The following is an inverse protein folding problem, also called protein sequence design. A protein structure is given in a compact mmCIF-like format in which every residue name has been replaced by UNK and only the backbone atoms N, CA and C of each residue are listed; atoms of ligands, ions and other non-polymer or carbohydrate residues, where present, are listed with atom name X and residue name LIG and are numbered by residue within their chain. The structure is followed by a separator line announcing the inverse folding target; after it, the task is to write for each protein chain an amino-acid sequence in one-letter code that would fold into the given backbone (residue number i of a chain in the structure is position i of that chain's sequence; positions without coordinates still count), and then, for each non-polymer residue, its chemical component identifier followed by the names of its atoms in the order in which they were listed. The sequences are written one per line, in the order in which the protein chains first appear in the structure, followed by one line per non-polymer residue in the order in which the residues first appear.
data_IF_469818500680
#
_entry.id   IF_469818500680
#
_cell.length_a   1.000
_cell.length_b   1.000
_cell.length_c   1.000
_cell.angle_alpha   90.00
_cell.angle_beta   90.00
_cell.angle_gamma   90.00
#
_symmetry.space_group_name_H-M   'P 1'
#
loop_
_entity.id
_entity.type
_entity.pdbx_description
1 polymer ?
#
# COMPACT_ATOMS: atom_id res chain seq x y z
N UNK A 1 -26.11 52.26 -18.34
CA UNK A 1 -26.37 51.72 -16.90
C UNK A 1 -26.69 50.16 -16.49
N UNK A 2 -27.79 50.01 -17.10
CA UNK A 2 -27.97 48.80 -16.89
C UNK A 2 -27.73 47.72 -17.50
N UNK A 3 -27.09 47.99 -18.52
CA UNK A 3 -26.32 46.76 -19.64
C UNK A 3 -24.92 46.53 -18.69
N UNK A 4 -24.08 47.68 -17.98
CA UNK A 4 -23.03 47.35 -17.51
C UNK A 4 -22.97 46.91 -16.19
N UNK A 5 -24.55 46.68 -15.53
CA UNK A 5 -24.30 46.30 -14.74
C UNK A 5 -24.86 44.66 -14.23
N UNK A 6 -25.45 44.10 -15.62
CA UNK A 6 -24.91 43.04 -15.89
C UNK A 6 -23.99 42.16 -16.09
N UNK A 7 -22.34 42.94 -17.05
CA UNK A 7 -21.54 42.53 -17.30
C UNK A 7 -20.32 42.28 -15.63
N UNK A 8 -21.24 43.19 -14.82
CA UNK A 8 -20.44 43.07 -13.28
C UNK A 8 -20.84 41.62 -12.82
N UNK A 9 -22.11 41.29 -12.55
CA UNK A 9 -22.77 39.98 -12.18
C UNK A 9 -22.50 38.76 -13.28
N UNK A 10 -21.94 38.85 -14.34
CA UNK A 10 -21.49 37.65 -15.01
C UNK A 10 -20.31 37.53 -14.90
N UNK A 11 -19.15 38.05 -14.43
CA UNK A 11 -17.77 38.33 -13.92
C UNK A 11 -17.52 37.56 -12.54
N UNK A 12 -18.59 37.72 -12.06
CA UNK A 12 -18.87 37.22 -10.29
C UNK A 12 -18.55 35.67 -10.55
N UNK A 13 -19.14 35.23 -11.30
CA UNK A 13 -19.81 33.27 -11.17
C UNK A 13 -17.98 32.59 -11.69
N UNK A 14 -17.28 33.01 -12.23
CA UNK A 14 -16.14 32.42 -12.99
C UNK A 14 -14.96 32.40 -11.78
N UNK A 15 -15.08 33.33 -10.52
CA UNK A 15 -14.34 32.89 -9.82
C UNK A 15 -14.70 31.72 -8.56
N UNK A 16 -14.93 30.76 -8.84
CA UNK A 16 -14.48 29.20 -8.25
C UNK A 16 -13.15 29.35 -8.44
N UNK A 17 -12.43 29.84 -7.48
CA UNK A 17 -11.10 29.36 -6.80
C UNK A 17 -11.09 27.69 -6.78
N UNK A 18 -10.47 27.51 -8.08
CA UNK A 18 -9.72 25.56 -7.78
C UNK A 18 -8.83 25.76 -7.22
N UNK A 19 -8.77 25.52 -5.68
CA UNK A 19 -7.69 25.48 -4.89
C UNK A 19 -6.93 24.41 -5.07
N UNK A 20 -6.17 24.18 -5.23
CA UNK A 20 -4.68 23.05 -5.45
C UNK A 20 -4.97 22.10 -4.54
N UNK A 21 -4.83 21.18 -4.52
CA UNK A 21 -5.60 20.11 -3.61
C UNK A 21 -4.14 20.12 -3.05
N UNK A 22 -4.12 19.88 -1.62
CA UNK A 22 -3.06 19.59 -1.19
C UNK A 22 -2.56 18.47 -0.15
N UNK A 23 -1.46 17.43 -0.27
CA UNK A 23 -1.37 16.50 0.26
C UNK A 23 -1.49 17.15 1.84
N UNK A 24 -2.39 16.20 2.55
CA UNK A 24 -2.40 16.30 3.85
C UNK A 24 -1.23 15.22 4.69
N UNK A 25 -0.76 15.60 5.87
CA UNK A 25 0.07 14.41 6.43
C UNK A 25 -0.55 13.64 7.39
N UNK A 26 -0.93 12.31 7.19
CA UNK A 26 -1.70 11.52 7.49
C UNK A 26 -0.75 10.63 8.23
N UNK A 27 0.28 10.47 8.40
CA UNK A 27 1.37 9.38 8.28
C UNK A 27 1.82 9.17 9.83
N UNK A 28 1.14 9.93 11.18
CA UNK A 28 1.03 9.54 12.25
C UNK A 28 0.18 8.53 12.45
N UNK A 29 -1.24 9.11 11.91
CA UNK A 29 -2.71 8.31 11.98
C UNK A 29 -2.59 7.06 11.39
N UNK A 30 -1.37 6.78 10.18
CA UNK A 30 -1.43 5.97 9.33
C UNK A 30 -0.51 5.10 10.19
N UNK A 31 0.54 5.77 10.83
CA UNK A 31 1.09 4.32 11.75
C UNK A 31 0.30 4.20 13.29
N UNK A 32 -0.31 5.24 13.61
CA UNK A 32 -1.16 4.84 14.90
C UNK A 32 -1.92 3.83 14.63
N UNK A 33 -2.60 3.61 13.61
CA UNK A 33 -3.85 2.91 13.16
C UNK A 33 -3.20 1.10 12.80
N UNK A 34 -2.29 1.06 12.22
CA UNK A 34 -1.44 0.12 11.52
C UNK A 34 -0.60 -0.43 12.89
N UNK A 35 -0.26 -0.23 13.49
CA UNK A 35 1.11 -0.65 15.09
C UNK A 35 -0.58 -0.76 15.86
N UNK A 36 -1.81 -0.42 15.52
CA UNK A 36 -2.76 -0.51 17.10
C UNK A 36 -2.58 -1.67 17.50
N UNK A 37 -3.06 -2.17 18.62
CA UNK A 37 -3.00 -3.57 19.32
C UNK A 37 -4.68 -4.24 18.97
N UNK A 38 -5.57 -3.27 18.23
CA UNK A 38 -6.62 -4.36 16.90
C UNK A 38 -6.20 -4.58 16.11
N UNK A 39 -4.93 -4.21 15.32
CA UNK A 39 -4.85 -5.56 14.54
C UNK A 39 -3.42 -6.60 15.06
N UNK A 40 -3.24 -6.72 16.00
CA UNK A 40 -3.12 -7.92 16.89
C UNK A 40 -1.84 -8.50 16.04
N UNK A 41 -0.95 -7.51 15.62
CA UNK A 41 0.28 -7.47 15.13
C UNK A 41 0.82 -7.91 13.74
N UNK A 42 -0.63 -7.95 12.61
CA UNK A 42 -0.80 -7.89 11.20
C UNK A 42 -0.01 -9.30 11.17
N UNK A 43 -0.21 -10.68 11.81
CA UNK A 43 0.69 -11.70 11.07
C UNK A 43 0.06 -12.02 9.99
N UNK A 44 0.69 -12.53 8.62
CA UNK A 44 -0.05 -13.14 7.52
C UNK A 44 -0.45 -14.23 7.61
N UNK A 45 -2.21 -14.10 6.96
CA UNK A 45 -3.08 -14.67 7.30
C UNK A 45 -4.10 -14.88 8.35
N UNK A 46 -3.86 -13.46 9.08
CA UNK A 46 -4.25 -13.49 10.48
C UNK A 46 -5.72 -12.60 10.23
N UNK A 47 -6.74 -12.51 11.32
CA UNK A 47 -7.81 -11.01 11.05
C UNK A 47 -6.46 -9.75 10.89
N UNK A 48 -5.69 -9.78 11.89
CA UNK A 48 -4.96 -8.46 11.94
C UNK A 48 -4.67 -8.13 10.40
N UNK A 49 -4.21 -8.94 9.62
CA UNK A 49 -3.54 -8.48 8.43
C UNK A 49 -4.79 -8.11 7.83
N UNK A 50 -6.11 -8.79 7.78
CA UNK A 50 -7.29 -8.33 6.91
C UNK A 50 -7.50 -7.19 7.51
N UNK A 51 -7.68 -6.12 8.86
CA UNK A 51 -7.51 -5.13 8.72
C UNK A 51 -6.96 -3.89 8.18
N UNK A 52 -5.54 -4.58 8.37
CA UNK A 52 -4.59 -4.09 7.42
C UNK A 52 -4.54 -3.82 6.30
N UNK A 53 -4.71 -4.87 5.75
CA UNK A 53 -5.10 -4.76 3.95
C UNK A 53 -6.81 -3.73 3.93
N UNK A 54 -7.63 -3.70 4.48
CA UNK A 54 -8.53 -3.41 4.28
C UNK A 54 -8.28 -1.80 4.75
N UNK A 55 -7.69 -1.07 5.44
CA UNK A 55 -7.22 0.15 5.51
C UNK A 55 -6.79 0.49 4.50
N UNK A 56 -5.08 -0.25 3.77
CA UNK A 56 -4.59 0.44 2.90
C UNK A 56 -5.29 0.38 1.44
N UNK A 57 -5.90 -0.36 1.48
CA UNK A 57 -6.64 -0.42 -0.11
C UNK A 57 -7.64 0.80 0.62
N UNK A 58 -8.63 1.25 1.38
CA UNK A 58 -9.10 2.51 1.81
C UNK A 58 -8.58 3.57 1.31
N UNK A 59 -7.23 3.67 2.04
CA UNK A 59 -6.26 4.62 1.71
C UNK A 59 -5.90 4.79 0.35
N UNK A 60 -5.51 3.86 -0.90
CA UNK A 60 -5.25 3.80 -1.89
C UNK A 60 -5.91 3.99 -3.07
N UNK A 61 -7.96 3.93 -2.67
CA UNK A 61 -9.02 4.08 -2.91
C UNK A 61 -9.31 5.82 -2.48
N UNK A 62 -9.50 6.17 -1.51
CA UNK A 62 -9.37 7.80 -0.98
C UNK A 62 -7.99 8.82 -1.82
N UNK A 63 -6.94 8.25 -1.96
CA UNK A 63 -5.83 8.55 -2.70
C UNK A 63 -6.53 9.04 -4.34
N UNK A 64 -6.94 8.01 -4.84
CA UNK A 64 -7.73 7.89 -6.40
C UNK A 64 -6.51 7.19 -6.33
N UNK A 65 -5.74 5.93 -6.61
CA UNK A 65 -5.15 5.20 -7.35
C UNK A 65 -6.05 4.06 -8.21
N UNK A 66 -5.11 3.70 -9.30
CA UNK A 66 -5.94 2.40 -10.01
C UNK A 66 -5.54 1.07 -9.06
N UNK A 67 -6.43 0.34 -9.54
CA UNK A 67 -5.91 -1.24 -9.33
C UNK A 67 -5.02 -1.77 -9.72
N UNK A 68 -3.99 -2.67 -9.42
CA UNK A 68 -3.16 -3.42 -9.97
C UNK A 68 -3.07 -4.62 -9.41
N UNK A 69 -3.60 -5.45 -8.46
CA UNK A 69 -3.84 -6.68 -8.19
C UNK A 69 -4.37 -7.60 -9.54
N UNK A 70 -3.81 -8.81 -8.83
CA UNK A 70 -4.71 -10.07 -9.81
C UNK A 70 -6.53 -9.68 -9.78
N UNK A 71 -6.71 -9.24 -8.18
CA UNK A 71 -7.94 -9.32 -8.19
C UNK A 71 -7.98 -8.20 -7.30
N UNK A 72 -8.82 -7.09 -7.98
CA UNK A 72 -9.11 -5.64 -7.47
C UNK A 72 -7.50 -4.99 -7.19
N UNK A 73 -7.24 -4.70 -6.14
CA UNK A 73 -6.43 -3.90 -5.57
C UNK A 73 -5.39 -5.38 -4.75
N UNK A 74 -5.66 -6.35 -4.40
CA UNK A 74 -5.15 -7.72 -4.53
C UNK A 74 -4.47 -8.33 -5.03
N UNK A 75 -3.72 -9.14 -4.58
CA UNK A 75 -2.61 -9.65 -5.45
C UNK A 75 -2.65 -10.90 -4.49
N UNK A 76 -3.44 -11.97 -4.12
CA UNK A 76 -3.50 -12.94 -3.33
C UNK A 76 -2.26 -14.23 -3.92
N UNK A 77 -1.78 -14.52 -2.64
CA UNK A 77 -0.91 -15.96 -2.73
C UNK A 77 -0.75 -17.16 -1.45
N UNK A 78 -0.77 -18.16 -1.88
CA UNK A 78 -0.80 -19.38 -1.08
C UNK A 78 0.13 -19.73 -0.57
N UNK A 79 0.56 -20.30 0.11
CA UNK A 79 2.17 -21.01 0.69
C UNK A 79 1.67 -22.03 1.64
N UNK A 80 2.48 -23.20 2.26
CA UNK A 80 2.52 -23.62 3.58
C UNK A 80 3.84 -22.98 3.87
N UNK A 81 3.55 -23.31 5.72
CA UNK A 81 4.57 -22.73 6.57
C UNK A 81 5.45 -23.50 6.66
N UNK A 82 7.15 -23.21 6.88
CA UNK A 82 8.39 -24.10 6.61
C UNK A 82 8.26 -25.26 7.85
N UNK A 83 8.58 -26.18 7.33
CA UNK A 83 9.23 -27.28 8.48
C UNK A 83 10.49 -26.77 8.49
N UNK A 84 11.15 -27.13 7.39
CA UNK A 84 12.82 -27.16 7.32
C UNK A 84 13.47 -25.36 7.00
N UNK A 85 14.10 -24.91 7.67
CA UNK A 85 14.64 -23.62 7.84
C UNK A 85 15.27 -23.42 6.32
N UNK A 86 16.08 -24.51 5.79
CA UNK A 86 16.78 -24.00 4.72
C UNK A 86 16.37 -24.66 3.07
N UNK A 87 14.83 -24.61 3.28
CA UNK A 87 14.06 -25.06 1.83
C UNK A 87 13.21 -23.87 1.46
N UNK A 88 13.22 -23.72 0.00
CA UNK A 88 12.39 -22.41 -0.26
C UNK A 88 10.98 -22.74 -0.14
N UNK A 89 10.09 -21.56 0.35
CA UNK A 89 8.43 -21.82 0.01
C UNK A 89 8.56 -22.21 -1.24
N UNK A 90 7.42 -23.36 -0.99
CA UNK A 90 6.50 -23.25 -2.45
C UNK A 90 5.43 -22.72 -2.57
N UNK A 91 4.92 -22.02 -3.18
CA UNK A 91 3.77 -20.99 -3.41
C UNK A 91 2.83 -22.30 -4.19
N UNK A 92 1.45 -22.63 -3.42
CA UNK A 92 0.35 -23.80 -3.76
C UNK A 92 -0.91 -23.10 -3.56
N UNK A 93 -1.89 -23.91 -4.50
CA UNK A 93 -3.06 -23.41 -4.06
C UNK A 93 -3.92 -23.57 -3.22
N UNK A 94 -4.63 -22.62 -2.58
CA UNK A 94 -5.62 -22.60 -1.50
C UNK A 94 -6.09 -23.53 -1.41
N UNK A 95 -5.34 -24.48 0.07
CA UNK A 95 -5.67 -25.73 0.28
C UNK A 95 -5.26 -25.74 2.23
N UNK A 96 -6.45 -26.67 2.55
CA UNK A 96 -6.44 -27.11 3.96
C UNK A 96 -4.93 -26.87 4.10
N UNK A 97 -4.38 -26.44 5.44
CA UNK A 97 -3.14 -26.04 6.07
C UNK A 97 -2.35 -25.02 5.26
N UNK A 98 -2.68 -24.19 4.05
CA UNK A 98 -2.18 -23.05 3.33
C UNK A 98 -2.47 -21.57 4.04
N UNK A 99 -1.29 -21.24 4.54
CA UNK A 99 -1.63 -19.89 4.42
C UNK A 99 -1.86 -18.58 3.62
N UNK A 100 -2.75 -17.48 3.71
CA UNK A 100 -2.75 -17.09 2.40
C UNK A 100 -2.76 -15.51 2.90
N UNK A 101 -1.67 -14.91 2.46
CA UNK A 101 -1.27 -13.50 2.53
C UNK A 101 -1.79 -12.91 1.07
N UNK A 102 -1.44 -11.47 1.16
CA UNK A 102 -2.21 -10.57 0.21
C UNK A 102 -1.37 -9.69 0.11
N UNK A 103 -0.65 -8.96 -0.92
CA UNK A 103 0.00 -8.50 -1.71
C UNK A 103 -1.30 -7.34 -1.89
N UNK A 104 -0.76 -5.34 -1.39
CA UNK A 104 -1.79 -4.61 -1.96
C UNK A 104 -1.52 -3.43 -3.04
N UNK A 105 -2.11 -3.48 -4.18
CA UNK A 105 -1.08 -2.76 -5.01
C UNK A 105 -1.82 -2.18 -6.13
N UNK A 106 -1.22 -0.68 -5.73
CA UNK A 106 -1.91 0.22 -6.20
C UNK A 106 -0.82 1.26 -7.19
N UNK A 107 -2.40 1.71 -8.79
CA UNK A 107 -0.98 2.62 -9.54
C UNK A 107 -1.24 3.51 -9.91
N UNK A 108 -0.44 4.86 -10.24
CA UNK A 108 -0.68 5.92 -10.56
C UNK A 108 -0.03 6.20 -12.27
N UNK A 109 -1.03 6.12 -12.78
CA UNK A 109 -1.01 5.79 -14.37
C UNK A 109 -0.08 7.38 -14.69
N UNK A 110 0.73 7.55 -15.39
CA UNK A 110 1.08 8.82 -16.32
C UNK A 110 1.21 8.81 -17.39
N UNK A 111 0.66 7.61 -17.88
CA UNK A 111 0.79 7.38 -19.82
C UNK A 111 2.06 7.33 -20.18
N UNK A 112 2.93 7.09 -19.13
CA UNK A 112 4.57 7.09 -19.34
C UNK A 112 4.75 5.68 -19.64
N UNK A 113 5.98 5.42 -20.96
CA UNK A 113 6.68 4.17 -20.94
C UNK A 113 7.22 3.06 -19.46
N UNK A 114 7.87 4.02 -18.50
CA UNK A 114 8.45 3.22 -17.52
C UNK A 114 7.96 3.16 -16.28
N UNK A 115 7.54 2.62 -15.37
CA UNK A 115 7.10 2.45 -13.97
C UNK A 115 8.40 2.18 -12.80
N UNK A 116 8.10 2.88 -11.80
CA UNK A 116 8.71 2.96 -10.56
C UNK A 116 7.91 1.86 -9.53
N UNK A 117 8.68 0.88 -8.72
CA UNK A 117 7.52 0.40 -7.85
C UNK A 117 8.85 1.21 -6.32
N UNK A 118 7.33 1.19 -5.44
CA UNK A 118 7.64 2.12 -4.39
C UNK A 118 7.14 0.69 -3.15
N UNK A 119 7.56 0.59 -2.51
CA UNK A 119 7.77 -0.65 -1.48
C UNK A 119 7.46 -0.42 -0.37
N UNK A 120 7.26 -1.48 0.60
CA UNK A 120 6.48 -1.47 1.99
C UNK A 120 6.12 -3.10 2.45
N UNK A 121 6.34 -3.12 3.63
CA UNK A 121 5.29 -4.68 4.28
C UNK A 121 4.82 -4.18 5.02
N UNK A 122 3.43 -4.60 5.08
CA UNK A 122 2.92 -4.37 5.93
C UNK A 122 2.51 -5.42 7.33
N UNK A 123 2.78 -6.62 6.70
CA UNK A 123 2.44 -7.66 7.46
C UNK A 123 3.79 -7.57 9.11
N UNK A 124 3.30 -7.90 10.17
CA UNK A 124 4.36 -8.11 11.49
C UNK A 124 4.20 -8.93 12.24
N UNK A 125 4.58 -9.49 13.47
CA UNK A 125 5.36 -11.00 13.88
C UNK A 125 4.19 -11.53 14.88
N UNK A 126 2.79 -10.65 14.37
CA UNK A 126 1.55 -10.86 15.60
C UNK A 126 1.67 -10.69 17.13
N UNK A 127 1.57 -11.91 17.49
CA UNK A 127 1.68 -12.46 19.29
C UNK A 127 3.18 -12.60 19.61
N UNK A 128 4.16 -12.34 18.47
CA UNK A 128 5.67 -12.58 18.49
C UNK A 128 5.92 -14.39 17.89
N UNK A 129 6.87 -15.11 18.58
CA UNK A 129 7.40 -16.35 18.30
C UNK A 129 8.13 -16.22 17.45
N UNK A 130 8.80 -16.98 16.64
CA UNK A 130 9.80 -17.31 15.43
C UNK A 130 9.90 -15.69 14.79
N UNK A 131 11.16 -15.15 14.72
CA UNK A 131 11.57 -14.08 14.60
C UNK A 131 11.21 -12.92 15.45
N UNK A 132 10.62 -13.12 16.74
CA UNK A 132 10.68 -12.36 17.93
C UNK A 132 11.67 -12.21 18.90
N UNK A 133 12.51 -11.35 19.28
CA UNK A 133 13.32 -11.00 19.89
C UNK A 133 12.99 -10.72 21.60
N UNK A 134 11.64 -11.04 21.94
CA UNK A 134 10.91 -11.13 22.96
C UNK A 134 11.30 -12.11 23.82
N UNK A 135 11.67 -12.20 25.16
CA UNK A 135 11.98 -12.65 25.71
C UNK A 135 11.24 -12.75 27.23
N UNK A 136 10.06 -12.45 27.35
CA UNK A 136 9.09 -12.47 28.14
C UNK A 136 8.09 -13.73 27.77
N UNK A 137 7.90 -14.11 29.05
CA UNK A 137 6.57 -15.40 29.01
C UNK A 137 5.38 -15.18 28.99
N UNK A 138 4.98 -14.07 28.71
CA UNK A 138 3.32 -13.09 28.39
C UNK A 138 3.24 -12.59 27.46
N UNK A 139 2.08 -13.32 26.51
CA UNK A 139 1.16 -13.06 25.50
C UNK A 139 1.26 -11.76 24.86
N UNK A 140 2.49 -11.08 24.38
CA UNK A 140 2.12 -9.44 24.15
C UNK A 140 1.90 -9.06 22.48
N UNK A 141 1.59 -7.81 21.90
CA UNK A 141 0.84 -7.75 20.93
C UNK A 141 2.30 -7.08 20.12
N UNK A 142 2.88 -7.63 19.30
CA UNK A 142 4.12 -7.06 18.40
C UNK A 142 3.42 -6.21 17.64
N UNK A 143 3.47 -4.38 18.38
CA UNK A 143 3.16 -3.96 17.07
C UNK A 143 3.60 -3.13 15.85
N UNK A 144 4.88 -3.78 15.50
CA UNK A 144 5.61 -3.29 14.53
C UNK A 144 5.19 -2.02 14.09
N UNK A 145 5.61 -0.37 14.47
CA UNK A 145 5.29 0.81 14.44
C UNK A 145 6.60 1.20 13.77
N UNK A 146 7.75 0.52 13.78
CA UNK A 146 8.84 0.83 12.74
C UNK A 146 9.19 -0.15 11.99
N UNK A 147 8.12 -1.29 12.00
CA UNK A 147 8.81 -2.63 11.23
C UNK A 147 7.16 -3.22 11.44
N UNK A 148 6.69 -2.98 10.11
CA UNK A 148 6.77 -1.36 9.15
C UNK A 148 5.69 -0.60 9.13
N UNK A 149 5.06 -0.49 9.99
CA UNK A 149 3.67 0.66 9.36
C UNK A 149 4.61 2.15 9.64
N UNK A 150 5.86 2.38 9.73
CA UNK A 150 6.07 3.80 9.58
C UNK A 150 6.60 3.77 7.43
N UNK A 151 7.03 2.88 7.48
CA UNK A 151 7.55 2.34 5.73
C UNK A 151 6.03 2.41 5.27
N UNK A 152 5.24 1.65 5.64
CA UNK A 152 3.76 1.99 4.76
C UNK A 152 2.77 3.57 5.05
N UNK A 153 2.93 4.11 6.21
CA UNK A 153 2.73 5.46 6.27
C UNK A 153 3.36 6.48 5.14
N UNK A 154 5.17 6.25 5.47
CA UNK A 154 5.59 6.84 4.26
C UNK A 154 5.24 6.54 2.86
N UNK A 155 4.85 5.46 2.41
CA UNK A 155 4.47 4.84 1.21
C UNK A 155 3.12 5.38 0.64
N UNK A 156 1.86 5.59 1.55
CA UNK A 156 0.93 6.32 1.54
C UNK A 156 1.12 7.76 1.23
N UNK A 157 1.84 8.23 1.97
CA UNK A 157 2.20 10.05 2.20
C UNK A 157 2.90 10.32 0.57
N UNK A 158 3.24 9.43 0.01
CA UNK A 158 4.38 9.68 -0.64
C UNK A 158 3.17 9.33 -2.06
N UNK A 159 2.36 8.04 -2.13
CA UNK A 159 1.39 8.15 -3.35
C UNK A 159 0.18 9.38 -3.03
N UNK A 160 -0.01 9.81 -1.88
CA UNK A 160 -0.78 10.89 -1.95
C UNK A 160 -0.32 12.42 -2.44
N UNK A 161 0.91 12.94 -2.40
CA UNK A 161 2.21 13.68 -2.90
C UNK A 161 2.08 13.58 -4.41
N UNK A 162 2.76 12.63 -4.98
CA UNK A 162 2.36 11.90 -6.55
C UNK A 162 1.13 12.83 -7.31
N UNK A 163 0.02 12.22 -6.89
CA UNK A 163 -0.98 11.90 -7.10
C UNK A 163 -1.46 13.59 -7.00
N UNK A 164 -1.19 14.36 -5.91
CA UNK A 164 -1.31 15.63 -6.03
C UNK A 164 -0.65 16.96 -6.97
N UNK A 165 0.61 16.09 -6.64
CA UNK A 165 1.63 16.92 -8.16
C UNK A 165 1.10 16.11 -9.59
N UNK A 166 0.74 15.32 -9.96
CA UNK A 166 0.11 14.34 -10.79
C UNK A 166 -1.15 15.82 -11.32
N UNK A 167 -1.94 15.72 -10.34
CA UNK A 167 -3.66 16.54 -10.70
C UNK A 167 -3.61 18.06 -10.58
N UNK A 168 -2.39 18.74 -10.16
CA UNK A 168 -1.70 20.18 -10.23
C UNK A 168 -0.79 20.41 -11.34
N UNK A 169 -0.09 19.16 -11.93
CA UNK A 169 0.75 19.81 -13.40
C UNK A 169 0.43 19.98 -14.06
N UNK A 170 0.85 21.11 -15.12
CA UNK A 170 0.97 21.23 -16.14
C UNK A 170 1.28 20.06 -17.80
N UNK A 171 2.17 19.15 -16.92
CA UNK A 171 2.90 18.34 -18.02
C UNK A 171 2.94 17.19 -17.03
N UNK A 172 2.92 16.15 -17.48
CA UNK A 172 2.83 14.72 -17.34
C UNK A 172 4.28 14.18 -16.84
N UNK A 173 4.17 13.63 -15.76
CA UNK A 173 5.29 12.72 -15.38
C UNK A 173 5.85 11.77 -16.04
N UNK A 174 7.50 11.56 -16.38
CA UNK A 174 7.69 10.44 -17.32
C UNK A 174 7.83 9.07 -16.63
N UNK A 175 7.43 8.95 -15.21
CA UNK A 175 7.04 7.62 -14.76
C UNK A 175 5.64 7.39 -14.29
N UNK A 176 5.47 6.47 -14.69
CA UNK A 176 4.22 5.65 -13.82
C UNK A 176 4.69 5.17 -12.54
N UNK A 177 3.84 5.45 -11.59
CA UNK A 177 4.02 4.34 -9.67
C UNK A 177 3.25 3.16 -9.72
N UNK A 178 3.60 2.08 -9.20
CA UNK A 178 3.81 1.01 -8.39
C UNK A 178 3.84 0.98 -7.28
N UNK A 179 2.77 1.20 -6.33
CA UNK A 179 2.45 1.35 -5.29
C UNK A 179 2.43 0.21 -4.20
N UNK A 180 2.87 -0.72 -3.23
CA UNK A 180 3.37 -1.90 -3.08
C UNK A 180 3.37 -2.25 -1.24
N UNK A 181 2.02 -2.40 -1.05
CA UNK A 181 1.80 -2.99 0.37
C UNK A 181 2.52 -4.47 0.44
N UNK A 182 3.19 -5.01 0.96
CA UNK A 182 3.60 -6.83 0.59
C UNK A 182 3.68 -7.17 1.74
N UNK A 183 2.71 -8.46 1.71
CA UNK A 183 2.83 -9.48 2.67
C UNK A 183 3.69 -10.54 2.87
N UNK A 184 3.65 -11.34 3.99
CA UNK A 184 4.86 -12.33 4.24
C UNK A 184 6.17 -12.06 4.41
N UNK A 185 6.24 -10.93 4.73
CA UNK A 185 8.20 -10.04 4.67
C UNK A 185 8.25 -11.10 5.66
N UNK A 186 7.67 -11.14 7.12
CA UNK A 186 8.63 -11.23 8.31
C UNK A 186 8.85 -13.17 7.96
N UNK A 187 7.74 -13.55 6.78
CA UNK A 187 7.94 -15.18 6.73
C UNK A 187 9.04 -15.47 5.73
N UNK A 188 9.48 -14.27 5.37
CA UNK A 188 10.91 -14.56 4.33
C UNK A 188 10.60 -13.98 3.14
N UNK A 189 10.46 -13.07 3.11
CA UNK A 189 9.95 -11.95 2.18
C UNK A 189 8.95 -12.61 0.70
N UNK A 190 7.75 -13.48 1.32
CA UNK A 190 7.10 -14.45 0.69
C UNK A 190 6.09 -12.89 -0.62
N UNK A 191 5.54 -11.99 -0.35
CA UNK A 191 4.96 -11.20 -1.25
C UNK A 191 5.69 -10.54 -2.08
N UNK A 192 6.83 -9.97 -2.09
CA UNK A 192 7.81 -9.69 -2.91
C UNK A 192 8.15 -10.62 -3.83
N UNK A 193 8.72 -11.75 -3.33
CA UNK A 193 9.07 -13.21 -4.18
C UNK A 193 8.13 -13.35 -4.78
N UNK A 194 6.85 -13.69 -4.22
CA UNK A 194 6.16 -14.25 -5.21
C UNK A 194 5.55 -13.04 -6.61
N UNK A 195 5.49 -11.44 -6.11
CA UNK A 195 5.16 -10.57 -6.93
C UNK A 195 6.18 -10.42 -8.10
N UNK A 196 7.59 -10.85 -7.75
CA UNK A 196 8.58 -11.38 -8.55
C UNK A 196 8.70 -12.17 -9.64
N UNK A 197 7.96 -13.33 -9.22
CA UNK A 197 7.80 -14.53 -10.28
C UNK A 197 6.58 -13.98 -10.57
N UNK A 198 5.73 -13.20 -10.18
CA UNK A 198 4.07 -13.21 -10.90
C UNK A 198 4.27 -11.73 -11.08
N UNK A 199 4.79 -10.80 -11.63
CA UNK A 199 3.94 -9.44 -11.89
C UNK A 199 2.74 -9.06 -12.51
N UNK A 200 1.85 -7.63 -11.89
CA UNK A 200 0.63 -7.73 -12.24
C UNK A 200 0.77 -6.69 -13.86
N UNK A 201 1.93 -5.96 -13.84
CA UNK A 201 2.60 -5.46 -15.02
C UNK A 201 3.55 -6.05 -15.53
N UNK A 202 3.64 -5.12 -16.75
CA UNK A 202 5.17 -5.21 -17.34
C UNK A 202 5.69 -5.49 -16.70
N UNK A 203 7.23 -6.66 -16.24
CA UNK A 203 8.22 -6.19 -16.27
C UNK A 203 9.05 -5.46 -16.64
N UNK A 204 8.90 -5.71 -18.17
CA UNK A 204 10.29 -4.58 -19.01
C UNK A 204 9.30 -2.83 -19.09
N UNK A 205 8.48 -2.82 -18.51
CA UNK A 205 8.32 -1.47 -17.76
C UNK A 205 9.26 -1.01 -16.20
N UNK A 206 9.70 -2.18 -15.71
CA UNK A 206 9.81 -1.40 -14.34
C UNK A 206 10.97 -0.93 -14.89
N UNK A 207 11.98 0.30 -14.11
CA UNK A 207 12.98 1.12 -14.23
C UNK A 207 13.38 0.72 -12.95
N UNK A 208 13.00 1.20 -12.21
CA UNK A 208 13.48 0.79 -10.36
C UNK A 208 12.53 0.15 -9.98
N UNK A 209 13.02 -0.43 -8.58
CA UNK A 209 12.44 -0.46 -7.28
C UNK A 209 13.30 -0.48 -6.04
#
# INVERSE_FOLDING_TARGET
MKKLIFLMFLTLIVACKIQPKTASNKMPDDVTFLASDALEGRQTGTKGEELALEYITKRFQEIGLEPKGTSDYLQPFSFKPKTDPHKEVEFVTNTDGTITGHNVIGYLNNDASKTIVIGAHYDHLGFGGDGSLYRGDDKSVHNGADDNASGVAVLLHLAERLKVKKDNAETKDQNNYLFMAFSGEEMGLLGSNYFSKNPTIDAQSINYM
#
